data_IF_206688646249
#
_entry.id   IF_206688646249
#
_cell.length_a   1.000
_cell.length_b   1.000
_cell.length_c   1.000
_cell.angle_alpha   90.00
_cell.angle_beta   90.00
_cell.angle_gamma   90.00
#
_symmetry.space_group_name_H-M   'P 1'
#
loop_
_entity.id
_entity.type
_entity.pdbx_description
1 polymer ?
#
# COMPACT_ATOMS: atom_id res chain seq x y z
N UNK A 1 -20.10 43.55 2.21
CA UNK A 1 -18.43 43.67 2.44
C UNK A 1 -18.15 42.54 3.62
N UNK A 2 -17.77 41.15 2.71
CA UNK A 2 -16.67 40.65 2.05
C UNK A 2 -15.80 40.00 3.21
N UNK A 3 -15.77 39.40 4.21
CA UNK A 3 -14.44 38.37 4.33
C UNK A 3 -14.83 37.17 5.22
N UNK A 4 -15.74 36.11 4.19
CA UNK A 4 -15.67 34.80 4.29
C UNK A 4 -15.16 34.13 3.22
N UNK A 5 -14.21 34.41 2.21
CA UNK A 5 -13.36 34.01 0.95
C UNK A 5 -12.39 32.98 1.61
N UNK A 6 -11.36 33.23 2.50
CA UNK A 6 -10.00 33.37 2.65
C UNK A 6 -9.51 32.08 2.86
N UNK A 7 -10.47 31.21 3.60
CA UNK A 7 -10.09 29.84 3.72
C UNK A 7 -10.69 28.93 3.30
N UNK A 8 -11.22 29.06 2.35
CA UNK A 8 -11.82 28.00 1.30
C UNK A 8 -10.87 27.59 0.23
N UNK A 9 -10.00 28.57 -0.42
CA UNK A 9 -9.11 28.36 -1.66
C UNK A 9 -8.00 27.78 -0.72
N UNK A 10 -7.41 27.88 0.25
CA UNK A 10 -6.39 26.80 0.37
C UNK A 10 -6.19 25.17 0.81
N UNK A 11 -7.51 25.11 1.07
CA UNK A 11 -7.99 23.62 0.63
C UNK A 11 -7.94 22.82 -0.49
N UNK A 12 -8.19 23.43 -1.59
CA UNK A 12 -8.60 23.11 -3.02
C UNK A 12 -6.86 22.97 -3.21
N UNK A 13 -5.75 23.00 -3.03
CA UNK A 13 -4.40 22.43 -3.34
C UNK A 13 -3.76 21.92 -2.36
N UNK A 14 -4.33 21.38 -1.48
CA UNK A 14 -4.51 19.93 -0.58
C UNK A 14 -4.36 18.77 -1.30
N UNK A 15 -3.40 18.49 -2.27
CA UNK A 15 -3.32 16.96 -3.16
C UNK A 15 -3.98 16.23 -2.17
N UNK A 16 -4.95 15.81 -2.21
CA UNK A 16 -5.44 14.44 -1.64
C UNK A 16 -4.89 13.21 -2.28
N UNK A 17 -3.73 13.14 -2.10
CA UNK A 17 -2.91 11.48 -2.09
C UNK A 17 -2.89 10.63 -2.07
N UNK A 18 -4.33 10.35 -1.26
CA UNK A 18 -5.17 9.22 -1.86
C UNK A 18 -6.01 8.87 -3.18
N UNK A 19 -6.64 10.28 -3.25
CA UNK A 19 -7.06 10.18 -4.64
C UNK A 19 -6.23 10.30 -5.70
N UNK A 20 -4.73 10.53 -5.54
CA UNK A 20 -3.62 10.49 -6.95
C UNK A 20 -3.56 9.02 -6.89
N UNK A 21 -3.21 8.08 -5.95
CA UNK A 21 -2.50 6.93 -5.96
C UNK A 21 -4.20 6.16 -6.11
N UNK A 22 -5.39 6.60 -6.04
CA UNK A 22 -6.25 5.60 -6.25
C UNK A 22 -6.53 5.96 -7.81
N UNK A 23 -6.28 6.87 -8.41
CA UNK A 23 -5.97 7.38 -9.94
C UNK A 23 -5.13 6.51 -11.34
N UNK A 24 -3.85 5.81 -9.92
CA UNK A 24 -2.94 5.29 -10.58
C UNK A 24 -3.38 3.36 -10.95
N UNK A 25 -3.51 3.08 -12.14
CA UNK A 25 -3.85 1.49 -12.35
C UNK A 25 -2.62 0.58 -11.94
N UNK A 26 -2.08 0.55 -10.66
CA UNK A 26 -1.30 -0.15 -10.18
C UNK A 26 -1.95 -0.40 -9.13
N UNK A 27 -1.55 -1.52 -7.80
CA UNK A 27 -1.52 -1.24 -6.19
C UNK A 27 -0.95 -0.56 -5.57
N UNK A 28 -0.86 0.46 -4.83
CA UNK A 28 -0.22 1.04 -3.74
C UNK A 28 -0.64 1.06 -2.36
N UNK A 29 0.64 0.69 -1.87
CA UNK A 29 0.50 1.04 -0.40
C UNK A 29 1.91 1.73 0.09
N UNK A 30 1.79 2.16 1.16
CA UNK A 30 3.32 2.58 1.94
C UNK A 30 3.40 1.96 3.02
N UNK A 31 4.36 1.87 3.44
CA UNK A 31 4.69 1.40 4.91
C UNK A 31 5.19 2.63 5.87
N UNK A 32 5.38 2.07 7.04
CA UNK A 32 6.42 3.47 8.07
C UNK A 32 7.40 2.74 8.33
N UNK A 33 8.96 3.32 8.74
CA UNK A 33 10.07 2.72 8.42
C UNK A 33 10.00 1.32 9.56
N UNK A 34 9.12 1.05 10.56
CA UNK A 34 9.53 -0.39 11.23
C UNK A 34 8.65 -1.25 10.28
N UNK A 35 8.00 -0.97 9.27
CA UNK A 35 7.41 -1.97 8.19
C UNK A 35 5.92 -2.02 8.06
N UNK A 36 5.44 -1.73 8.93
CA UNK A 36 4.46 -1.12 8.88
C UNK A 36 3.20 -0.81 8.27
N UNK A 37 2.11 -1.46 7.16
CA UNK A 37 1.46 -0.75 6.39
C UNK A 37 0.55 0.54 6.78
N UNK A 38 0.20 1.39 6.68
CA UNK A 38 -0.19 2.28 7.07
C UNK A 38 -1.08 3.30 6.00
N UNK A 39 -0.68 3.00 4.23
CA UNK A 39 -2.06 3.33 3.73
C UNK A 39 -1.88 2.02 2.58
N UNK A 40 -2.85 1.83 1.82
CA UNK A 40 -3.29 1.37 0.71
C UNK A 40 -4.41 2.06 -0.50
N UNK A 41 -4.07 1.68 -1.74
CA UNK A 41 -5.16 2.38 -2.39
C UNK A 41 -5.95 1.39 -2.65
N UNK A 42 -7.07 2.38 -3.19
CA UNK A 42 -8.49 1.36 -3.33
C UNK A 42 -8.51 -0.16 -4.44
N UNK A 43 -7.57 0.09 -5.00
CA UNK A 43 -6.99 -1.06 -6.18
C UNK A 43 -6.31 -2.34 -5.66
N UNK A 44 -5.78 -1.98 -4.23
CA UNK A 44 -5.16 -2.67 -3.41
C UNK A 44 -6.17 -3.09 -2.46
N UNK A 45 -7.35 -3.15 -2.31
CA UNK A 45 -8.46 -3.66 -1.27
C UNK A 45 -9.37 -4.07 -2.28
N UNK A 46 -9.44 -3.73 -3.79
CA UNK A 46 -10.52 -4.06 -4.70
C UNK A 46 -9.91 -5.68 -5.06
N UNK A 47 -8.31 -6.02 -5.37
CA UNK A 47 -8.04 -7.03 -5.86
C UNK A 47 -7.73 -8.09 -4.44
N UNK A 48 -7.00 -7.68 -3.38
CA UNK A 48 -7.32 -8.61 -2.37
C UNK A 48 -8.71 -8.93 -1.54
N UNK A 49 -9.94 -7.66 -2.01
CA UNK A 49 -10.46 -8.31 -0.92
C UNK A 49 -10.61 -7.60 0.87
N UNK A 50 -9.20 -7.01 1.44
CA UNK A 50 -8.78 -6.28 2.44
C UNK A 50 -8.93 -5.27 2.50
N UNK A 51 -9.63 -4.95 3.62
CA UNK A 51 -9.79 -3.10 4.13
C UNK A 51 -8.17 -3.05 4.34
N UNK A 52 -7.70 -1.58 4.64
CA UNK A 52 -6.89 -1.04 5.21
C UNK A 52 -6.83 -1.11 6.45
N UNK A 53 -8.05 -1.60 7.23
CA UNK A 53 -7.97 -1.85 8.92
C UNK A 53 -7.69 -3.13 9.26
N UNK A 54 -7.91 -4.40 8.11
CA UNK A 54 -7.64 -5.67 7.85
C UNK A 54 -6.68 -5.62 7.76
N UNK A 55 -5.76 -4.46 6.43
CA UNK A 55 -4.31 -5.21 6.47
C UNK A 55 -3.30 -4.18 7.30
N UNK A 56 -3.67 -4.04 8.33
CA UNK A 56 -2.82 -2.70 8.92
C UNK A 56 -1.75 -3.03 9.69
N UNK A 57 -0.53 -2.53 9.50
CA UNK A 57 0.27 -3.24 10.43
C UNK A 57 1.17 -4.31 9.54
N UNK A 58 1.01 -5.76 10.11
CA UNK A 58 1.69 -6.48 9.57
C UNK A 58 0.66 -7.75 8.86
N UNK A 59 -0.74 -7.65 9.36
CA UNK A 59 -1.85 -7.87 8.77
C UNK A 59 -1.96 -8.13 7.28
N UNK A 60 -1.08 -7.67 6.57
CA UNK A 60 -1.00 -7.85 5.26
C UNK A 60 -0.54 -8.80 4.93
N UNK A 61 0.51 -9.91 5.69
CA UNK A 61 0.63 -11.17 5.05
C UNK A 61 0.01 -11.91 4.88
N UNK A 62 -1.43 -11.55 5.58
CA UNK A 62 -2.67 -12.93 5.03
C UNK A 62 -2.30 -12.71 3.35
N UNK A 63 -2.66 -11.68 2.55
CA UNK A 63 -2.38 -11.49 1.54
C UNK A 63 -1.31 -12.37 0.47
N UNK A 64 -0.46 -12.52 1.20
CA UNK A 64 0.60 -13.32 0.53
C UNK A 64 0.61 -14.19 1.14
N UNK A 65 0.81 -15.41 -0.22
CA UNK A 65 0.65 -16.99 -0.18
C UNK A 65 1.89 -17.55 0.53
N UNK A 66 1.48 -18.27 2.01
CA UNK A 66 2.09 -19.01 2.83
C UNK A 66 3.57 -19.49 2.55
N UNK A 67 3.51 -20.48 1.26
CA UNK A 67 4.88 -20.34 0.83
C UNK A 67 6.15 -19.32 0.99
N UNK A 68 5.68 -18.16 -0.17
CA UNK A 68 6.58 -16.95 -0.52
C UNK A 68 6.27 -15.99 1.04
N UNK A 69 5.52 -16.33 1.77
CA UNK A 69 6.02 -15.36 2.87
C UNK A 69 7.43 -15.57 3.62
N UNK A 70 7.90 -16.53 3.93
CA UNK A 70 9.07 -16.30 4.72
C UNK A 70 10.17 -15.53 3.58
N UNK A 71 10.31 -15.95 2.48
CA UNK A 71 11.44 -15.16 1.53
C UNK A 71 11.05 -13.46 1.18
N UNK A 72 9.54 -13.65 1.23
CA UNK A 72 9.12 -11.73 1.34
C UNK A 72 9.72 -11.11 2.68
N UNK A 73 9.61 -11.48 3.84
CA UNK A 73 10.05 -11.22 4.90
C UNK A 73 11.48 -10.31 5.19
N UNK A 74 11.72 -11.82 4.66
CA UNK A 74 13.65 -11.77 4.66
C UNK A 74 13.92 -9.94 3.97
N UNK A 75 13.19 -10.48 2.53
CA UNK A 75 13.61 -9.59 2.06
C UNK A 75 13.02 -8.12 2.24
N UNK A 76 11.46 -8.14 2.58
CA UNK A 76 11.26 -6.90 2.58
C UNK A 76 12.08 -5.99 4.47
N UNK A 77 12.73 -6.74 5.24
CA UNK A 77 13.25 -6.70 6.24
C UNK A 77 14.51 -6.02 6.01
N UNK A 78 15.63 -6.40 4.68
CA UNK A 78 16.21 -6.21 4.00
C UNK A 78 16.08 -4.48 3.46
N UNK A 79 14.43 -4.32 2.83
CA UNK A 79 14.60 -3.05 2.38
C UNK A 79 14.63 -1.92 3.60
N UNK A 80 13.93 -2.82 4.39
CA UNK A 80 13.54 -1.64 6.03
C UNK A 80 14.77 -1.52 6.54
N UNK A 81 15.75 -2.25 6.29
CA UNK A 81 16.79 -2.04 7.44
C UNK A 81 17.93 -1.26 6.68
N UNK A 82 18.39 -1.33 5.07
CA UNK A 82 18.81 -0.28 4.53
C UNK A 82 18.52 1.26 3.66
N UNK A 83 17.10 1.38 3.70
CA UNK A 83 16.09 2.14 3.24
C UNK A 83 16.51 2.43 2.26
N UNK A 84 17.24 1.28 0.84
CA UNK A 84 17.77 1.56 -0.22
C UNK A 84 16.60 0.87 -0.98
N UNK A 85 16.33 1.25 -2.30
CA UNK A 85 15.22 1.01 -2.89
C UNK A 85 15.59 -0.31 -3.34
N UNK A 86 14.35 -1.28 -3.54
CA UNK A 86 14.13 -3.07 -3.71
C UNK A 86 12.78 -3.24 -4.75
N UNK A 87 13.32 -4.84 -4.28
CA UNK A 87 11.75 -5.43 -5.11
C UNK A 87 11.53 -6.41 -4.37
N UNK A 88 10.78 -7.21 -4.61
CA UNK A 88 9.98 -8.49 -3.66
C UNK A 88 8.95 -9.06 -4.94
N UNK A 89 9.27 -10.62 -4.93
CA UNK A 89 8.22 -11.08 -6.13
C UNK A 89 7.52 -12.02 -5.37
N UNK A 90 6.46 -12.09 -5.34
CA UNK A 90 5.25 -13.03 -4.42
C UNK A 90 3.93 -13.38 -5.38
N UNK A 91 3.28 -14.43 -4.90
CA UNK A 91 1.91 -14.66 -4.89
C UNK A 91 1.14 -13.92 -4.08
N UNK A 92 0.44 -13.14 -4.55
CA UNK A 92 -0.74 -12.29 -3.80
C UNK A 92 -2.09 -13.31 -3.99
N UNK A 93 -2.92 -13.23 -2.56
CA UNK A 93 -4.19 -13.37 -2.73
C UNK A 93 -5.15 -12.81 -3.14
N UNK A 94 -5.60 -13.18 -4.59
CA UNK A 94 -7.25 -12.33 -5.11
C UNK A 94 -8.47 -12.43 -4.07
N UNK A 95 -9.92 -11.45 -4.19
CA UNK A 95 -10.80 -11.64 -3.68
C UNK A 95 -11.34 -12.78 -3.46
N UNK A 96 -11.24 -13.57 -4.65
CA UNK A 96 -11.86 -14.95 -5.15
C UNK A 96 -10.67 -16.45 -4.46
N UNK A 97 -9.56 -15.57 -3.91
CA UNK A 97 -9.01 -17.16 -3.26
C UNK A 97 -8.10 -17.24 -3.73
N UNK A 98 -7.90 -16.92 -4.98
CA UNK A 98 -6.58 -17.40 -5.90
C UNK A 98 -5.59 -16.91 -5.81
N UNK A 99 -4.23 -17.51 -6.03
CA UNK A 99 -2.82 -16.76 -5.63
C UNK A 99 -2.36 -16.33 -7.41
N UNK A 100 -1.98 -14.94 -7.25
CA UNK A 100 -1.64 -14.41 -8.61
C UNK A 100 0.33 -13.92 -8.31
N UNK A 101 0.77 -14.23 -9.10
CA UNK A 101 2.50 -13.76 -8.95
C UNK A 101 2.36 -12.11 -9.48
N UNK A 102 2.95 -11.42 -8.41
CA UNK A 102 3.15 -10.16 -8.46
C UNK A 102 4.79 -9.41 -8.32
N UNK A 103 4.99 -9.23 -9.07
CA UNK A 103 6.52 -7.95 -8.68
C UNK A 103 6.34 -6.78 -7.46
N UNK A 104 6.21 -6.12 -6.84
CA UNK A 104 6.75 -5.39 -6.06
C UNK A 104 7.44 -4.58 -5.83
N UNK A 105 7.53 -3.02 -6.23
CA UNK A 105 8.86 -2.40 -5.97
C UNK A 105 8.44 -1.19 -4.84
N UNK A 106 9.22 -1.53 -4.13
CA UNK A 106 9.39 -0.88 -2.67
C UNK A 106 10.96 0.20 -2.95
N UNK A 107 9.96 1.48 -2.95
CA UNK A 107 11.39 2.77 -2.95
C UNK A 107 10.90 3.83 -1.76
#
# INVERSE_FOLDING_TARGET
MLMRADTRERMAMEIDLGRVFDALPAMVWTAQPDGHFDFANQRWSDYTGLSLDEAHGWEWQAAVNPDDLPTVLERWRSILATGEPGDLEARVRGFDGQYHWFRVQCS
#
